data_IF_950000734787
#
_entry.id   IF_950000734787
#
_cell.length_a   1.000
_cell.length_b   1.000
_cell.length_c   1.000
_cell.angle_alpha   90.00
_cell.angle_beta   90.00
_cell.angle_gamma   90.00
#
_symmetry.space_group_name_H-M   'P 1'
#
loop_
_entity.id
_entity.type
_entity.pdbx_description
1 polymer ?
#
# COMPACT_ATOMS: atom_id res chain seq x y z
N UNK A 1 37.99 -4.53 22.19
CA UNK A 1 37.02 -3.99 21.36
C UNK A 1 37.80 -3.48 20.15
N UNK A 2 38.96 -3.26 20.01
CA UNK A 2 39.60 -2.20 18.78
C UNK A 2 40.22 -3.43 18.12
N UNK A 3 40.99 -4.55 18.09
CA UNK A 3 41.07 -5.72 17.64
C UNK A 3 39.47 -6.10 16.65
N UNK A 4 38.58 -6.43 17.16
CA UNK A 4 37.60 -6.62 16.83
C UNK A 4 36.72 -6.01 15.68
N UNK A 5 37.06 -4.87 15.86
CA UNK A 5 36.17 -3.46 15.06
C UNK A 5 37.08 -3.49 13.86
N UNK A 6 38.68 -3.59 13.45
CA UNK A 6 39.45 -3.89 13.02
C UNK A 6 39.31 -4.74 12.24
N UNK A 7 39.17 -6.12 12.59
CA UNK A 7 39.32 -7.56 11.67
C UNK A 7 37.47 -7.21 11.06
N UNK A 8 36.72 -6.80 11.38
CA UNK A 8 35.52 -6.46 10.81
C UNK A 8 35.81 -5.74 9.59
N UNK A 9 36.41 -4.74 9.98
CA UNK A 9 36.52 -3.89 8.60
C UNK A 9 37.60 -5.14 7.31
N UNK A 10 38.80 -5.35 7.96
CA UNK A 10 39.35 -5.96 7.29
C UNK A 10 38.30 -7.20 6.32
N UNK A 11 37.74 -7.55 6.98
CA UNK A 11 36.63 -8.52 6.51
C UNK A 11 35.02 -8.19 5.48
N UNK A 12 35.41 -6.64 5.60
CA UNK A 12 34.37 -6.30 4.84
C UNK A 12 32.98 -5.89 5.43
N UNK A 13 32.88 -5.61 6.86
CA UNK A 13 32.23 -5.89 7.65
C UNK A 13 30.93 -7.06 7.44
N UNK A 14 31.43 -8.55 7.89
CA UNK A 14 30.54 -9.22 7.70
C UNK A 14 29.56 -10.09 8.98
N UNK A 15 28.58 -10.82 8.53
CA UNK A 15 27.43 -10.82 9.89
C UNK A 15 28.35 -11.36 11.22
N UNK A 16 27.34 -10.95 12.08
CA UNK A 16 27.44 -11.77 13.88
C UNK A 16 28.45 -12.88 13.51
N UNK A 17 27.64 -14.09 13.24
CA UNK A 17 28.42 -15.88 13.16
C UNK A 17 29.09 -15.88 12.40
N UNK A 18 29.73 -14.89 11.45
CA UNK A 18 30.94 -15.03 10.50
C UNK A 18 32.12 -14.65 11.50
N UNK A 19 31.97 -13.01 11.79
CA UNK A 19 33.01 -12.12 12.49
C UNK A 19 33.21 -12.81 14.00
N UNK A 20 31.55 -13.29 14.74
CA UNK A 20 32.55 -14.33 16.11
C UNK A 20 33.11 -15.40 15.67
N UNK A 21 33.40 -16.66 14.81
CA UNK A 21 33.81 -17.48 14.55
C UNK A 21 35.30 -17.37 13.88
N UNK A 22 35.91 -15.98 13.27
CA UNK A 22 37.02 -15.81 12.33
C UNK A 22 37.62 -14.91 14.11
N UNK A 23 36.72 -14.39 14.74
CA UNK A 23 37.25 -13.64 16.16
C UNK A 23 37.95 -14.85 17.12
N UNK A 24 37.08 -16.03 17.08
CA UNK A 24 37.61 -17.41 17.74
C UNK A 24 38.53 -18.00 16.89
N UNK A 25 38.88 -17.91 15.78
CA UNK A 25 40.22 -18.25 14.71
C UNK A 25 41.07 -17.74 15.19
N UNK A 26 41.13 -16.42 15.35
CA UNK A 26 42.32 -15.52 15.34
C UNK A 26 42.54 -15.02 17.10
N UNK A 27 42.34 -15.84 17.73
CA UNK A 27 42.18 -16.16 19.31
C UNK A 27 41.84 -14.68 19.77
N UNK A 28 40.71 -14.04 19.16
CA UNK A 28 40.61 -12.60 19.85
C UNK A 28 39.30 -13.10 20.73
N UNK A 29 39.93 -12.52 22.22
CA UNK A 29 39.00 -12.85 23.53
C UNK A 29 37.74 -11.79 23.31
N UNK A 30 36.31 -12.27 22.91
CA UNK A 30 35.01 -11.94 22.46
C UNK A 30 33.90 -12.54 22.95
N UNK A 31 32.84 -11.84 23.63
CA UNK A 31 31.58 -12.60 23.31
C UNK A 31 30.78 -12.30 22.25
N UNK A 32 29.80 -13.16 21.84
CA UNK A 32 29.05 -13.22 21.28
C UNK A 32 27.97 -11.77 21.18
N UNK A 33 28.08 -11.54 22.25
CA UNK A 33 26.84 -10.24 22.38
C UNK A 33 27.77 -8.86 22.15
N UNK A 34 29.26 -9.30 22.31
CA UNK A 34 30.21 -7.61 22.12
C UNK A 34 30.01 -7.69 20.65
N UNK A 35 30.31 -9.11 19.88
CA UNK A 35 30.11 -9.13 18.09
C UNK A 35 28.92 -8.80 17.56
N UNK A 36 27.44 -9.21 18.40
CA UNK A 36 26.44 -8.38 17.83
C UNK A 36 26.12 -6.76 18.04
N UNK A 37 26.68 -6.45 19.04
CA UNK A 37 26.69 -5.01 19.82
C UNK A 37 27.38 -4.12 18.71
N UNK A 38 28.84 -4.70 18.13
CA UNK A 38 29.51 -4.09 17.53
C UNK A 38 29.21 -4.26 15.67
N UNK A 39 28.19 -5.41 15.24
CA UNK A 39 27.35 -5.37 13.98
C UNK A 39 26.57 -4.75 13.90
N UNK A 40 25.56 -4.82 14.97
CA UNK A 40 24.52 -3.53 14.97
C UNK A 40 24.79 -2.04 14.91
N UNK A 41 25.61 -1.61 15.35
CA UNK A 41 26.12 -0.15 14.92
C UNK A 41 26.88 0.07 13.83
N UNK A 42 27.39 -0.89 13.25
CA UNK A 42 28.10 -0.59 11.74
C UNK A 42 27.02 0.37 10.68
N UNK A 43 26.97 1.30 10.81
CA UNK A 43 26.40 2.07 9.40
C UNK A 43 26.35 1.87 8.22
N UNK A 44 27.74 1.14 7.76
CA UNK A 44 27.71 0.79 6.29
C UNK A 44 26.46 -0.58 6.31
N UNK A 45 26.54 -1.09 7.13
CA UNK A 45 25.94 -2.36 7.27
C UNK A 45 23.87 -2.03 7.78
N UNK A 46 24.03 -0.87 8.33
CA UNK A 46 22.39 -0.57 8.14
C UNK A 46 22.30 0.05 6.78
N UNK A 47 22.91 0.67 6.25
CA UNK A 47 22.39 1.17 4.90
C UNK A 47 22.11 0.41 4.01
N UNK A 48 22.60 -0.96 3.84
CA UNK A 48 22.18 -1.88 3.12
C UNK A 48 21.26 -3.22 3.90
N UNK A 49 20.73 -3.20 4.99
CA UNK A 49 19.75 -3.97 5.03
C UNK A 49 18.43 -3.82 4.05
N UNK A 50 17.51 -5.09 4.18
CA UNK A 50 16.64 -4.75 3.55
C UNK A 50 15.26 -3.74 4.29
N UNK A 51 14.73 -3.70 4.12
CA UNK A 51 13.39 -2.93 4.55
C UNK A 51 12.43 -3.93 5.43
N UNK A 52 12.28 -3.86 6.09
CA UNK A 52 11.31 -5.02 7.42
C UNK A 52 10.20 -4.53 6.84
N UNK A 53 9.19 -5.74 6.27
CA UNK A 53 7.95 -5.51 6.05
C UNK A 53 7.08 -5.04 7.26
N UNK A 54 5.54 -4.22 7.12
CA UNK A 54 5.28 -4.25 8.20
C UNK A 54 4.47 -5.31 8.54
N UNK A 55 3.99 -5.57 9.87
CA UNK A 55 3.33 -6.81 10.69
C UNK A 55 1.97 -6.51 10.55
N UNK A 56 1.78 -5.13 10.45
CA UNK A 56 0.39 -4.46 10.84
C UNK A 56 -0.98 -5.86 9.86
N UNK A 57 -1.87 -5.83 10.22
CA UNK A 57 -3.10 -6.12 9.96
C UNK A 57 -4.37 -5.08 9.37
N UNK A 58 -4.94 -5.68 8.29
CA UNK A 58 -5.44 -4.97 7.47
C UNK A 58 -7.01 -4.94 8.30
N UNK A 59 -7.53 -3.60 9.26
CA UNK A 59 -8.74 -3.72 9.56
C UNK A 59 -9.49 -2.22 9.84
N UNK A 60 -11.04 -2.22 9.57
CA UNK A 60 -11.87 -0.69 9.91
C UNK A 60 -12.99 -1.19 11.12
N UNK A 61 -12.66 0.14 11.74
CA UNK A 61 -13.79 0.07 12.65
C UNK A 61 -15.20 -0.13 12.54
N UNK A 62 -15.42 0.56 11.19
CA UNK A 62 -17.07 0.14 10.92
C UNK A 62 -17.31 0.28 9.60
N UNK A 63 -18.02 -0.20 8.99
CA UNK A 63 -18.51 0.03 7.50
C UNK A 63 -18.39 1.39 6.49
N UNK A 64 -18.68 2.02 7.11
CA UNK A 64 -17.77 3.56 6.62
C UNK A 64 -16.18 3.61 6.71
N UNK A 65 -15.55 2.89 7.66
CA UNK A 65 -14.34 3.48 7.87
C UNK A 65 -13.41 3.64 7.08
N UNK A 66 -13.27 2.39 5.95
CA UNK A 66 -12.25 2.04 5.24
C UNK A 66 -12.79 1.59 4.11
N UNK A 67 -12.48 1.70 3.02
CA UNK A 67 -12.66 1.04 1.68
C UNK A 67 -10.74 0.97 1.08
N UNK A 68 -10.81 0.50 0.34
CA UNK A 68 -9.12 0.39 -0.78
C UNK A 68 -9.57 0.08 -2.06
N UNK A 69 -9.49 0.34 -2.87
CA UNK A 69 -8.77 0.61 -4.66
C UNK A 69 -8.07 0.04 -5.31
N UNK A 70 -7.95 -0.24 -6.46
CA UNK A 70 -7.02 -0.32 -7.27
C UNK A 70 -7.56 -0.96 -8.54
N UNK A 71 -6.82 -0.29 -9.68
CA UNK A 71 -6.84 -0.75 -11.03
C UNK A 71 -6.05 -2.16 -11.49
N UNK A 72 -7.12 -3.01 -12.12
CA UNK A 72 -6.57 -4.50 -12.50
C UNK A 72 -7.00 -4.25 -14.14
N UNK A 73 -5.33 -4.76 -14.57
CA UNK A 73 -4.87 -4.82 -15.64
C UNK A 73 -5.14 -5.87 -16.35
N UNK A 74 -6.19 -5.30 -17.40
CA UNK A 74 -6.35 -5.99 -18.68
C UNK A 74 -6.71 -6.47 -20.08
N UNK A 75 -5.15 -5.35 -19.96
CA UNK A 75 -4.87 -4.89 -21.48
C UNK A 75 -4.02 -5.83 -22.26
N UNK A 76 -3.61 -6.96 -21.98
CA UNK A 76 -3.09 -8.56 -22.68
C UNK A 76 -4.53 -8.63 -23.23
N UNK A 77 -5.70 -8.93 -23.16
CA UNK A 77 -6.91 -9.35 -23.38
C UNK A 77 -7.97 -8.26 -23.87
N UNK A 78 -7.72 -7.47 -24.12
CA UNK A 78 -8.88 -6.43 -23.83
C UNK A 78 -10.40 -6.70 -24.82
N UNK A 79 -11.38 -6.58 -24.18
CA UNK A 79 -12.75 -6.73 -23.89
C UNK A 79 -13.53 -5.36 -24.63
N UNK A 80 -14.45 -5.21 -25.23
CA UNK A 80 -15.28 -4.29 -25.81
C UNK A 80 -14.34 -3.00 -25.92
N UNK A 81 -13.57 -2.46 -26.10
CA UNK A 81 -12.46 -1.87 -25.66
C UNK A 81 -12.05 -1.10 -24.35
N UNK A 82 -12.86 -1.65 -23.01
CA UNK A 82 -12.41 -1.85 -22.19
C UNK A 82 -10.96 -2.59 -22.06
N UNK A 83 -9.84 -1.78 -21.32
CA UNK A 83 -8.28 -2.63 -20.80
C UNK A 83 -7.93 -2.65 -19.67
N UNK A 84 -8.99 -2.09 -18.49
CA UNK A 84 -8.35 -2.10 -16.87
C UNK A 84 -10.23 -2.28 -16.62
N UNK A 85 -10.26 -2.45 -15.06
CA UNK A 85 -11.37 -2.15 -14.45
C UNK A 85 -11.14 -1.62 -13.01
N UNK A 86 -11.62 -0.38 -12.44
CA UNK A 86 -11.32 -0.17 -11.41
C UNK A 86 -11.88 -1.14 -10.18
N UNK A 87 -11.52 -1.65 -8.99
CA UNK A 87 -11.95 -2.73 -8.05
C UNK A 87 -11.81 -1.94 -6.96
N UNK A 88 -13.23 -1.64 -6.11
CA UNK A 88 -13.26 -1.06 -5.17
C UNK A 88 -13.89 -2.26 -3.65
N UNK A 89 -13.33 -2.45 -2.32
CA UNK A 89 -13.56 -3.25 -1.68
C UNK A 89 -13.69 -2.28 -0.07
N UNK A 90 -14.71 -2.62 0.71
CA UNK A 90 -14.47 -2.31 2.01
C UNK A 90 -13.80 -3.26 2.50
N UNK A 91 -13.37 -2.51 3.60
CA UNK A 91 -12.29 -3.40 4.53
C UNK A 91 -13.04 -4.83 5.66
N UNK A 92 -14.35 -3.61 6.10
CA UNK A 92 -15.57 -4.63 6.95
C UNK A 92 -16.21 -5.61 6.48
N UNK A 93 -16.59 -5.29 5.40
CA UNK A 93 -17.96 -6.01 4.70
C UNK A 93 -16.82 -7.30 3.80
N UNK A 94 -15.85 -7.10 3.17
CA UNK A 94 -15.82 -7.13 2.50
C UNK A 94 -16.34 -7.48 1.02
N UNK A 95 -17.01 -6.49 1.03
CA UNK A 95 -18.27 -6.19 -0.09
C UNK A 95 -17.20 -5.36 -0.81
N UNK A 96 -17.39 -5.93 -2.39
CA UNK A 96 -16.73 -5.09 -3.56
C UNK A 96 -17.81 -4.81 -4.83
N UNK A 97 -16.88 -3.67 -5.25
CA UNK A 97 -17.93 -3.22 -6.58
C UNK A 97 -16.64 -3.05 -7.85
N UNK A 98 -17.21 -3.08 -8.84
CA UNK A 98 -16.02 -3.06 -10.20
C UNK A 98 -16.51 -2.27 -11.30
N UNK A 99 -15.71 -1.93 -11.90
CA UNK A 99 -16.54 -0.63 -13.17
C UNK A 99 -15.30 -0.88 -13.95
N UNK A 100 -15.57 -1.17 -15.20
CA UNK A 100 -14.85 -1.49 -16.87
C UNK A 100 -14.14 0.09 -17.08
N UNK A 101 -12.65 0.05 -17.45
CA UNK A 101 -12.36 1.13 -17.75
C UNK A 101 -11.59 1.15 -19.21
N UNK A 102 -11.39 2.12 -19.77
CA UNK A 102 -11.10 2.25 -21.14
C UNK A 102 -9.22 2.72 -21.61
N UNK A 103 -9.04 3.18 -20.35
CA UNK A 103 -7.73 3.49 -19.82
C UNK A 103 -7.59 3.93 -18.67
N UNK A 104 -6.07 4.03 -17.86
CA UNK A 104 -5.93 4.31 -16.85
C UNK A 104 -5.81 5.86 -16.13
N UNK A 105 -6.36 6.92 -17.46
CA UNK A 105 -6.07 8.45 -17.05
C UNK A 105 -6.61 8.39 -16.02
N UNK A 106 -6.44 9.62 -15.15
CA UNK A 106 -6.80 9.86 -13.87
C UNK A 106 -8.14 10.36 -13.74
N UNK A 107 -8.33 10.77 -15.32
CA UNK A 107 -9.94 11.75 -15.12
C UNK A 107 -10.90 10.36 -15.12
N UNK A 108 -10.50 9.15 -16.53
CA UNK A 108 -11.36 8.35 -16.58
C UNK A 108 -11.28 7.42 -15.04
N UNK A 109 -10.69 7.38 -14.67
CA UNK A 109 -10.57 6.96 -13.07
C UNK A 109 -11.44 7.40 -11.89
N UNK A 110 -11.46 8.61 -12.06
CA UNK A 110 -12.15 9.97 -11.45
C UNK A 110 -13.72 9.51 -11.27
N UNK A 111 -14.16 9.63 -12.81
CA UNK A 111 -15.49 9.30 -13.44
C UNK A 111 -16.09 8.28 -12.68
N UNK A 112 -15.44 7.22 -12.80
CA UNK A 112 -15.69 5.96 -12.98
C UNK A 112 -15.76 5.33 -11.19
N UNK A 113 -14.31 5.95 -10.09
CA UNK A 113 -14.77 6.15 -9.04
C UNK A 113 -15.99 7.07 -8.33
N UNK A 114 -15.99 7.99 -9.14
CA UNK A 114 -17.40 8.66 -8.30
C UNK A 114 -18.42 8.14 -8.94
N UNK A 115 -18.72 7.48 -9.83
CA UNK A 115 -20.29 6.29 -9.94
C UNK A 115 -20.27 5.17 -9.10
N UNK A 116 -19.31 4.64 -8.73
CA UNK A 116 -18.78 3.52 -7.68
C UNK A 116 -19.25 4.51 -6.52
N UNK A 117 -18.78 5.17 -6.13
CA UNK A 117 -19.47 5.80 -4.82
C UNK A 117 -20.52 6.50 -4.41
N UNK A 118 -21.26 6.97 -5.37
CA UNK A 118 -22.71 7.38 -5.47
C UNK A 118 -23.90 6.13 -5.51
N UNK A 119 -23.11 4.47 -5.78
CA UNK A 119 -24.15 3.82 -5.65
C UNK A 119 -23.40 3.05 -4.33
N UNK A 120 -22.74 3.69 -3.57
CA UNK A 120 -22.82 2.95 -2.00
C UNK A 120 -23.60 3.69 -1.18
N UNK A 121 -24.05 2.48 0.43
CA UNK A 121 -24.98 2.80 1.01
C UNK A 121 -24.50 3.64 2.16
N UNK A 122 -23.43 4.23 2.36
CA UNK A 122 -22.69 5.04 2.85
C UNK A 122 -21.39 5.63 2.19
N UNK A 123 -21.13 7.04 2.34
CA UNK A 123 -19.88 7.67 1.91
C UNK A 123 -18.72 7.04 3.07
N UNK A 124 -17.63 6.19 2.18
CA UNK A 124 -16.32 5.52 3.02
C UNK A 124 -15.40 7.03 3.38
N UNK A 125 -15.33 7.24 5.03
CA UNK A 125 -14.41 7.78 5.27
C UNK A 125 -13.06 8.29 4.66
N UNK A 126 -12.17 6.93 4.76
CA UNK A 126 -11.22 6.84 3.78
C UNK A 126 -10.94 5.45 2.96
N UNK A 127 -10.19 6.02 1.89
CA UNK A 127 -9.96 5.07 0.49
C UNK A 127 -8.70 5.03 1.07
N UNK A 128 -8.05 3.82 0.29
CA UNK A 128 -6.39 3.76 0.53
C UNK A 128 -6.39 3.03 -0.50
N UNK A 129 -5.25 3.69 -1.60
CA UNK A 129 -4.90 3.00 -2.50
C UNK A 129 -3.39 2.54 -2.70
N UNK A 130 -2.52 1.78 -3.42
CA UNK A 130 -1.16 2.55 -3.74
C UNK A 130 -0.80 3.56 -4.59
N UNK A 131 0.45 4.14 -4.93
CA UNK A 131 1.37 4.85 -5.22
C UNK A 131 0.89 5.38 -6.72
N UNK A 132 -0.62 4.81 -7.24
CA UNK A 132 -0.51 4.55 -8.75
C UNK A 132 -0.72 6.40 -9.04
N UNK A 133 -0.24 6.67 -10.20
CA UNK A 133 -0.46 8.12 -10.39
C UNK A 133 -1.84 8.71 -10.67
N UNK A 134 -2.81 7.23 -11.25
CA UNK A 134 -4.10 7.20 -11.69
C UNK A 134 -5.03 7.57 -10.45
N UNK A 135 -4.45 7.07 -9.65
CA UNK A 135 -5.08 8.05 -8.64
C UNK A 135 -5.12 9.32 -7.88
N UNK A 136 -4.11 10.22 -8.10
CA UNK A 136 -3.63 10.97 -7.95
C UNK A 136 -4.77 12.04 -8.77
N UNK A 137 -4.31 13.57 -9.24
CA UNK A 137 -4.73 14.53 -9.86
C UNK A 137 -6.17 14.91 -9.53
N UNK A 138 -6.86 13.91 -10.76
CA UNK A 138 -8.88 14.02 -10.73
C UNK A 138 -9.21 13.22 -9.71
N UNK A 139 -8.46 11.96 -9.38
CA UNK A 139 -9.47 11.57 -8.34
C UNK A 139 -9.14 11.93 -7.01
N UNK A 140 -7.84 12.40 -7.08
CA UNK A 140 -7.44 12.67 -5.17
C UNK A 140 -8.37 13.97 -5.31
N UNK A 141 -8.74 14.76 -6.20
CA UNK A 141 -9.58 16.36 -5.79
C UNK A 141 -10.43 15.52 -6.00
N UNK A 142 -11.53 14.84 -6.19
CA UNK A 142 -12.61 14.04 -6.50
C UNK A 142 -12.92 13.69 -4.78
N UNK A 143 -11.73 12.62 -4.48
CA UNK A 143 -12.10 12.67 -3.18
C UNK A 143 -11.88 13.83 -1.84
N UNK A 144 -10.97 14.38 -2.39
CA UNK A 144 -11.33 15.76 -1.52
C UNK A 144 -12.49 16.75 -1.50
N UNK A 145 -13.15 16.84 -2.63
CA UNK A 145 -14.40 17.49 -2.60
C UNK A 145 -15.50 16.70 -1.90
N UNK A 146 -15.42 15.57 -1.72
CA UNK A 146 -16.32 14.58 -0.99
C UNK A 146 -15.98 14.60 0.75
N UNK A 147 -15.14 15.13 0.84
CA UNK A 147 -14.49 15.10 2.43
C UNK A 147 -14.10 13.70 2.72
N UNK A 148 -13.27 12.66 1.43
CA UNK A 148 -12.83 11.39 1.73
C UNK A 148 -11.22 11.76 1.95
N UNK A 149 -10.83 11.19 3.21
CA UNK A 149 -9.25 10.97 2.98
C UNK A 149 -8.80 9.88 2.21
N UNK A 150 -7.73 10.38 1.49
CA UNK A 150 -6.97 9.58 0.43
C UNK A 150 -5.85 9.18 1.15
N UNK A 151 -5.56 7.70 1.19
CA UNK A 151 -4.48 7.33 1.67
C UNK A 151 -3.75 6.63 0.57
N UNK A 152 -2.71 6.91 0.36
CA UNK A 152 -1.61 6.17 -0.68
C UNK A 152 -0.43 5.16 0.26
N UNK A 153 -0.37 4.05 -0.39
CA UNK A 153 0.50 3.33 0.68
C UNK A 153 1.83 3.18 -0.76
N UNK A 154 3.01 3.99 -0.01
CA UNK A 154 4.18 3.36 -0.31
C UNK A 154 5.07 2.01 -0.40
N UNK A 155 4.93 1.91 -1.53
CA UNK A 155 5.97 0.71 -2.18
C UNK A 155 5.82 -0.90 -1.54
N UNK A 156 6.04 -1.48 -1.61
CA UNK A 156 6.29 -3.39 -1.02
C UNK A 156 6.19 -3.07 0.14
N UNK A 157 6.66 -1.88 1.15
CA UNK A 157 6.86 -2.00 2.51
C UNK A 157 5.86 -2.15 3.26
N UNK A 158 4.69 -1.92 3.02
CA UNK A 158 3.67 -2.59 3.80
C UNK A 158 2.66 -3.26 2.64
N UNK A 159 3.38 -4.96 3.18
CA UNK A 159 2.51 -5.46 2.20
C UNK A 159 1.33 -6.09 3.00
N UNK A 160 1.23 -5.91 4.14
CA UNK A 160 -0.34 -6.18 4.25
C UNK A 160 -1.48 -4.91 4.13
N UNK A 161 -1.11 -3.74 3.92
CA UNK A 161 -2.13 -2.41 3.65
C UNK A 161 -3.15 -2.74 2.64
N UNK A 162 -3.01 -3.24 1.79
CA UNK A 162 -3.99 -3.65 0.64
C UNK A 162 -3.97 -5.00 0.82
N UNK A 163 -3.91 -6.00 1.67
CA UNK A 163 -3.94 -7.36 1.58
C UNK A 163 -5.74 -8.13 1.61
N UNK A 164 -6.77 -7.20 1.60
CA UNK A 164 -8.07 -7.60 1.58
C UNK A 164 -8.92 -7.13 -0.01
N UNK A 165 -8.01 -5.99 -0.52
CA UNK A 165 -7.95 -5.43 -1.70
C UNK A 165 -7.24 -6.94 -2.54
N UNK A 166 -6.18 -7.32 -2.42
CA UNK A 166 -5.44 -8.32 -3.25
C UNK A 166 -6.40 -9.28 -3.44
N UNK A 167 -7.03 -9.83 -1.94
CA UNK A 167 -7.54 -10.92 -1.70
C UNK A 167 -8.77 -11.60 -2.41
N UNK A 168 -9.57 -10.43 -2.26
CA UNK A 168 -10.91 -10.07 -3.06
C UNK A 168 -10.71 -9.36 -4.76
N UNK A 169 -9.72 -8.93 -5.13
CA UNK A 169 -9.47 -9.19 -6.26
C UNK A 169 -9.34 -10.13 -7.24
N UNK A 170 -7.92 -10.91 -6.94
CA UNK A 170 -7.61 -12.28 -7.18
C UNK A 170 -9.40 -13.31 -7.22
N UNK A 171 -9.93 -13.44 -6.30
CA UNK A 171 -10.84 -14.03 -6.14
C UNK A 171 -11.92 -13.89 -7.30
N UNK A 172 -12.30 -12.66 -7.34
CA UNK A 172 -13.11 -12.11 -8.35
C UNK A 172 -12.39 -12.11 -9.64
N UNK A 173 -11.22 -12.10 -9.78
CA UNK A 173 -10.42 -12.64 -11.05
C UNK A 173 -10.40 -14.29 -11.49
N UNK A 174 -10.98 -14.80 -10.24
CA UNK A 174 -11.11 -16.64 -10.57
C UNK A 174 -12.04 -16.76 -11.02
N UNK A 175 -13.34 -16.19 -10.26
CA UNK A 175 -14.81 -16.30 -10.53
C UNK A 175 -15.14 -15.87 -12.54
N UNK A 176 -14.28 -14.69 -12.64
CA UNK A 176 -14.64 -13.91 -13.88
C UNK A 176 -13.85 -15.02 -15.17
N UNK A 177 -12.71 -15.79 -14.49
CA UNK A 177 -12.41 -16.83 -15.88
C UNK A 177 -13.41 -18.20 -15.77
N UNK A 178 -13.60 -18.41 -14.35
CA UNK A 178 -14.40 -19.54 -14.57
C UNK A 178 -15.98 -19.23 -14.93
N UNK A 179 -16.42 -18.47 -14.97
CA UNK A 179 -17.85 -18.19 -15.52
C UNK A 179 -17.52 -17.68 -17.07
N UNK A 180 -16.69 -17.06 -17.70
CA UNK A 180 -15.91 -17.12 -18.64
C UNK A 180 -15.85 -18.08 -19.82
N UNK A 181 -14.89 -19.53 -19.24
CA UNK A 181 -15.00 -20.81 -19.52
C UNK A 181 -15.98 -21.83 -19.64
N UNK A 182 -17.18 -21.13 -18.62
CA UNK A 182 -18.29 -22.13 -18.27
C UNK A 182 -19.28 -21.64 -19.17
N UNK A 183 -19.79 -20.51 -19.81
CA UNK A 183 -20.38 -19.57 -20.46
C UNK A 183 -19.61 -19.11 -22.23
N UNK A 184 -18.97 -20.07 -22.02
CA UNK A 184 -17.62 -19.67 -23.55
C UNK A 184 -17.76 -18.40 -23.86
N UNK A 185 -17.88 -17.45 -22.95
CA UNK A 185 -17.95 -16.14 -23.23
C UNK A 185 -16.65 -15.61 -23.40
N UNK A 186 -16.61 -14.82 -24.51
CA UNK A 186 -15.54 -14.18 -25.27
C UNK A 186 -14.97 -12.55 -24.14
N UNK A 187 -15.70 -11.86 -24.22
CA UNK A 187 -15.78 -10.23 -23.31
C UNK A 187 -15.51 -10.27 -21.68
N UNK A 188 -14.66 -10.63 -21.27
CA UNK A 188 -14.86 -10.48 -19.92
C UNK A 188 -15.72 -8.82 -19.20
N UNK A 189 -15.80 -8.04 -20.06
CA UNK A 189 -16.46 -6.68 -19.35
C UNK A 189 -17.82 -7.64 -19.17
N UNK A 190 -18.65 -8.10 -19.99
CA UNK A 190 -19.79 -8.53 -19.95
C UNK A 190 -20.35 -9.59 -18.53
N UNK A 191 -19.53 -10.16 -18.40
CA UNK A 191 -19.38 -11.15 -16.90
C UNK A 191 -18.92 -10.29 -16.00
N UNK A 192 -18.52 -9.41 -15.93
CA UNK A 192 -17.48 -8.15 -14.46
C UNK A 192 -18.34 -8.33 -13.41
N UNK A 193 -19.56 -7.95 -14.10
CA UNK A 193 -20.51 -7.63 -12.99
C UNK A 193 -21.21 -9.01 -12.24
N UNK A 194 -21.57 -10.06 -12.95
CA UNK A 194 -21.81 -11.32 -12.33
C UNK A 194 -20.77 -11.87 -11.62
N UNK A 195 -19.44 -11.92 -11.99
CA UNK A 195 -18.10 -12.46 -11.28
C UNK A 195 -18.37 -11.48 -9.93
N UNK A 196 -18.44 -10.52 -9.72
CA UNK A 196 -18.55 -9.13 -8.14
C UNK A 196 -19.64 -9.85 -7.50
N UNK A 197 -21.05 -9.94 -8.07
CA UNK A 197 -22.06 -10.56 -7.47
C UNK A 197 -21.98 -12.06 -7.03
N UNK A 198 -21.11 -12.84 -7.70
CA UNK A 198 -21.19 -14.14 -6.75
C UNK A 198 -20.04 -14.09 -5.88
N UNK A 199 -18.68 -13.14 -5.84
CA UNK A 199 -18.51 -13.00 -4.89
C UNK A 199 -18.77 -12.64 -3.71
N UNK A 200 -20.06 -11.39 -3.68
CA UNK A 200 -20.26 -10.90 -2.60
C UNK A 200 -21.12 -11.83 -1.91
N UNK A 201 -21.87 -13.20 -2.26
CA UNK A 201 -23.18 -13.85 -2.05
C UNK A 201 -22.33 -14.78 -1.64
N UNK A 202 -20.96 -14.92 -1.89
CA UNK A 202 -20.14 -16.26 -1.52
C UNK A 202 -19.97 -16.29 -0.01
N UNK A 203 -20.07 -16.76 1.22
CA UNK A 203 -19.59 -17.04 2.19
C UNK A 203 -18.05 -16.68 2.27
N UNK A 204 -17.92 -15.83 3.10
CA UNK A 204 -16.40 -15.55 3.98
C UNK A 204 -15.89 -15.63 5.19
N UNK A 205 -15.10 -16.83 5.23
CA UNK A 205 -14.46 -17.09 6.70
C UNK A 205 -14.06 -15.96 7.45
N UNK A 206 -13.28 -14.90 6.65
CA UNK A 206 -12.94 -14.02 7.49
C UNK A 206 -14.39 -12.92 8.16
N UNK A 207 -15.29 -12.88 7.53
CA UNK A 207 -16.35 -12.15 8.66
C UNK A 207 -18.01 -13.09 8.57
N UNK A 208 -17.12 -14.40 8.58
CA UNK A 208 -18.29 -15.61 9.17
C UNK A 208 -19.44 -14.96 8.47
N UNK A 209 -19.99 -14.22 7.52
CA UNK A 209 -21.25 -14.01 6.56
C UNK A 209 -20.76 -14.05 5.03
N UNK A 210 -21.66 -13.63 4.17
CA UNK A 210 -21.44 -13.34 2.73
C UNK A 210 -20.91 -11.59 2.96
N UNK A 211 -20.58 -10.94 1.78
CA UNK A 211 -20.10 -9.68 1.75
C UNK A 211 -20.96 -9.35 1.90
N UNK A 212 -22.65 -8.99 1.16
CA UNK A 212 -23.64 -8.25 1.11
C UNK A 212 -24.80 -8.84 2.35
N UNK A 213 -24.66 -9.88 2.58
CA UNK A 213 -25.54 -10.33 4.14
C UNK A 213 -24.81 -9.81 4.72
N UNK A 214 -23.54 -9.56 5.55
CA UNK A 214 -22.63 -9.26 6.33
C UNK A 214 -23.71 -8.40 7.42
N UNK A 215 -24.09 -7.18 6.83
CA UNK A 215 -25.19 -5.61 7.80
C UNK A 215 -26.03 -6.54 8.56
N UNK A 216 -26.94 -7.75 7.62
CA UNK A 216 -28.75 -8.13 8.28
C UNK A 216 -27.72 -8.83 9.29
N UNK A 217 -26.94 -9.72 9.37
CA UNK A 217 -26.50 -10.59 10.45
C UNK A 217 -25.99 -10.01 11.68
N UNK A 218 -26.58 -9.65 12.49
CA UNK A 218 -26.15 -9.17 13.92
C UNK A 218 -25.00 -9.75 14.68
N UNK A 219 -24.92 -10.87 14.26
CA UNK A 219 -23.91 -11.76 15.21
C UNK A 219 -22.89 -11.69 14.55
N UNK A 220 -22.91 -11.96 13.40
CA UNK A 220 -21.49 -11.78 12.05
C UNK A 220 -21.13 -10.33 11.98
N UNK A 221 -21.62 -8.88 12.23
CA UNK A 221 -21.29 -7.98 12.25
C UNK A 221 -20.96 -7.90 13.50
N UNK A 222 -21.22 -8.12 14.78
CA UNK A 222 -20.62 -8.32 15.96
C UNK A 222 -19.04 -9.27 16.05
N UNK A 223 -19.05 -9.86 15.42
CA UNK A 223 -17.80 -10.87 15.54
C UNK A 223 -16.76 -10.30 14.48
N UNK A 224 -17.15 -9.40 13.52
CA UNK A 224 -16.32 -8.66 12.61
C UNK A 224 -15.94 -7.45 13.49
N UNK A 225 -16.56 -6.74 14.13
CA UNK A 225 -15.98 -5.97 14.69
C UNK A 225 -15.18 -5.91 16.59
N UNK A 226 -15.24 -7.34 16.63
CA UNK A 226 -14.48 -7.71 17.59
C UNK A 226 -13.54 -8.11 16.98
N UNK A 227 -13.35 -9.09 15.79
CA UNK A 227 -12.03 -9.31 15.57
C UNK A 227 -11.22 -7.85 14.88
N UNK A 228 -11.93 -7.08 14.39
CA UNK A 228 -11.34 -5.80 13.88
C UNK A 228 -10.44 -4.93 14.65
N UNK A 229 -11.47 -4.96 16.42
CA UNK A 229 -10.98 -4.21 17.43
C UNK A 229 -9.67 -4.66 17.72
N UNK A 230 -9.45 -6.19 17.85
CA UNK A 230 -8.49 -6.81 18.09
C UNK A 230 -7.21 -7.03 17.58
N UNK A 231 -7.24 -6.55 15.97
CA UNK A 231 -6.53 -6.29 14.89
C UNK A 231 -5.87 -4.83 15.25
N UNK A 232 -6.85 -4.00 15.24
CA UNK A 232 -6.08 -2.31 15.47
C UNK A 232 -5.72 -2.48 16.84
N UNK A 233 -5.83 -3.08 17.95
CA UNK A 233 -5.23 -3.13 19.21
C UNK A 233 -3.70 -3.80 18.85
N UNK A 234 -3.61 -4.72 18.21
CA UNK A 234 -2.23 -5.50 18.10
C UNK A 234 -1.80 -4.28 16.74
N UNK A 235 -1.70 -3.71 16.08
CA UNK A 235 -1.66 -2.52 15.32
C UNK A 235 -1.13 -1.39 16.00
N UNK A 236 -1.73 -0.91 17.32
CA UNK A 236 -1.14 -0.21 18.25
C UNK A 236 -0.42 -0.43 19.37
N UNK A 237 -0.64 -2.03 19.78
CA UNK A 237 0.72 -1.99 20.55
C UNK A 237 2.13 -2.58 19.84
N UNK A 238 1.90 -2.49 18.26
CA UNK A 238 2.49 -2.91 17.77
C UNK A 238 4.01 -1.42 16.99
N UNK A 239 2.58 -0.57 17.25
CA UNK A 239 3.04 1.27 16.62
C UNK A 239 3.47 1.41 18.22
N UNK A 240 3.15 1.36 19.26
CA UNK A 240 3.35 2.19 20.75
C UNK A 240 5.33 1.44 21.05
N UNK A 241 5.91 -0.29 20.88
CA UNK A 241 6.97 -1.11 21.10
C UNK A 241 7.57 -0.04 20.48
N UNK A 242 7.56 0.23 18.87
CA UNK A 242 8.43 0.88 17.78
C UNK A 242 8.72 2.18 18.25
N UNK A 243 7.76 3.13 18.80
CA UNK A 243 7.41 4.64 19.43
C UNK A 243 8.63 4.27 20.82
N UNK A 244 8.12 3.84 21.80
CA UNK A 244 9.07 3.38 22.80
C UNK A 244 11.04 2.93 22.49
N UNK A 245 10.73 2.23 21.68
CA UNK A 245 12.38 1.73 20.60
C UNK A 245 13.08 2.92 20.43
N UNK A 246 12.07 3.81 19.68
CA UNK A 246 13.18 4.69 19.06
C UNK A 246 12.95 5.97 19.92
N UNK A 247 11.98 6.08 21.55
CA UNK A 247 12.89 6.93 22.20
C UNK A 247 14.14 6.86 23.30
N UNK A 248 13.93 5.46 23.01
CA UNK A 248 15.29 5.05 23.49
C UNK A 248 16.58 5.12 23.24
N UNK A 249 16.30 4.93 21.48
CA UNK A 249 17.64 4.78 20.81
C UNK A 249 17.96 6.46 20.47
N UNK A 250 16.48 7.02 20.05
CA UNK A 250 17.24 8.49 19.86
C UNK A 250 17.12 8.67 18.69
N UNK A 251 17.43 7.73 17.38
CA UNK A 251 17.90 8.11 16.00
C UNK A 251 17.15 6.93 15.00
N UNK A 252 16.74 7.21 13.82
CA UNK A 252 16.79 6.68 12.72
C UNK A 252 17.43 6.71 11.59
N UNK A 253 17.03 5.96 10.75
CA UNK A 253 17.79 6.19 8.78
C UNK A 253 16.24 6.09 8.18
N UNK A 254 15.62 6.82 7.64
CA UNK A 254 14.41 6.90 6.42
C UNK A 254 15.10 6.00 5.21
N UNK A 255 13.84 5.29 4.98
CA UNK A 255 14.23 4.65 3.50
C UNK A 255 14.43 5.31 2.13
N UNK A 256 15.62 4.91 1.29
CA UNK A 256 15.71 5.79 0.57
C UNK A 256 14.91 4.90 -0.77
N UNK A 257 13.57 5.71 -1.12
CA UNK A 257 12.79 5.48 -2.13
C UNK A 257 13.25 3.46 -2.58
N UNK A 258 11.86 3.15 -3.43
CA UNK A 258 11.89 1.60 -3.65
C UNK A 258 12.44 1.73 -5.00
N UNK A 259 13.40 0.43 -4.91
CA UNK A 259 14.62 0.41 -5.83
C UNK A 259 14.07 -1.02 -6.52
N UNK A 260 13.32 -0.81 -7.37
CA UNK A 260 12.38 -2.45 -7.75
C UNK A 260 13.83 -3.65 -8.37
N UNK A 261 15.10 -3.20 -8.88
CA UNK A 261 15.94 -4.23 -9.17
C UNK A 261 17.25 -3.80 -9.78
N UNK A 262 17.76 -3.24 -8.02
CA UNK A 262 19.13 -3.24 -7.74
C UNK A 262 19.64 -3.33 -6.60
N UNK A 263 19.81 -5.24 -6.81
CA UNK A 263 20.42 -6.15 -5.34
C UNK A 263 21.84 -5.43 -5.27
N UNK A 264 22.54 -4.99 -4.22
CA UNK A 264 23.90 -5.31 -3.79
C UNK A 264 24.44 -4.09 -3.56
N UNK A 265 24.24 -2.50 -4.91
CA UNK A 265 25.19 -1.71 -4.36
C UNK A 265 24.46 -0.53 -4.07
N UNK A 266 23.29 -0.50 -4.27
CA UNK A 266 22.52 0.56 -3.32
C UNK A 266 21.59 0.64 -1.92
N UNK A 267 22.04 1.97 -1.37
CA UNK A 267 21.48 1.93 0.19
C UNK A 267 20.31 1.90 0.05
N UNK A 268 19.43 1.28 1.19
CA UNK A 268 17.88 0.84 1.29
C UNK A 268 17.57 2.29 2.13
N UNK A 269 18.60 2.32 2.98
CA UNK A 269 18.65 3.82 3.50
C UNK A 269 19.49 4.74 3.59
N UNK A 270 18.89 5.85 4.24
CA UNK A 270 19.52 7.33 4.12
C UNK A 270 20.49 7.39 5.07
N UNK A 271 20.79 8.89 5.82
CA UNK A 271 21.46 9.21 6.71
C UNK A 271 20.92 9.05 8.05
N UNK A 272 21.58 8.86 8.78
CA UNK A 272 20.96 9.06 10.62
C UNK A 272 20.16 10.37 11.09
N UNK A 273 18.53 10.26 11.16
CA UNK A 273 18.14 11.27 11.73
C UNK A 273 18.02 11.19 12.94
N UNK A 274 17.66 11.95 13.72
CA UNK A 274 17.15 11.92 15.10
C UNK A 274 15.80 12.69 14.73
N UNK A 275 14.62 12.06 15.90
CA UNK A 275 13.56 12.78 15.71
C UNK A 275 13.43 13.87 16.39
N UNK A 276 12.20 14.76 15.92
CA UNK A 276 12.07 16.50 15.97
C UNK A 276 10.87 16.64 16.97
N UNK A 277 9.64 15.15 16.41
CA UNK A 277 8.88 15.11 16.84
C UNK A 277 8.40 13.81 16.76
N UNK A 278 7.66 12.93 17.78
CA UNK A 278 6.45 11.83 17.37
C UNK A 278 5.37 12.07 17.88
N UNK A 279 4.40 11.38 16.78
CA UNK A 279 3.20 12.02 16.67
C UNK A 279 2.01 10.52 16.08
N UNK A 280 1.36 9.97 17.54
CA UNK A 280 1.19 8.38 16.63
C UNK A 280 2.37 7.94 16.00
N UNK A 281 1.64 7.37 14.68
CA UNK A 281 2.88 6.58 13.88
C UNK A 281 3.83 7.33 13.25
N UNK A 282 3.63 8.64 13.25
CA UNK A 282 4.46 9.56 12.39
C UNK A 282 5.83 10.35 13.32
N UNK A 283 6.71 10.08 12.52
CA UNK A 283 7.94 10.86 12.96
C UNK A 283 8.35 11.69 12.39
N UNK A 284 8.77 13.05 12.95
CA UNK A 284 9.15 14.39 11.94
C UNK A 284 10.70 13.85 12.34
N UNK A 285 11.54 14.62 11.15
CA UNK A 285 12.81 14.70 11.36
C UNK A 285 13.26 16.01 10.32
N UNK A 286 14.74 15.78 10.16
CA UNK A 286 15.17 17.02 9.20
C UNK A 286 14.69 16.99 7.43
N UNK A 287 14.48 15.53 7.05
CA UNK A 287 13.92 14.78 5.95
C UNK A 287 12.48 15.03 6.03
N UNK A 288 11.38 15.72 7.29
CA UNK A 288 10.00 15.66 7.03
C UNK A 288 9.10 14.66 7.77
N UNK A 289 8.11 14.37 7.91
CA UNK A 289 7.05 13.39 8.07
C UNK A 289 7.71 12.10 7.63
N UNK A 290 7.73 10.71 8.63
CA UNK A 290 7.49 9.63 7.84
C UNK A 290 7.17 8.63 8.98
N UNK A 291 6.48 8.04 8.22
CA UNK A 291 5.63 6.60 9.24
C UNK A 291 6.91 5.76 10.03
N UNK A 292 6.65 5.41 11.26
CA UNK A 292 7.74 5.05 12.16
C UNK A 292 7.82 3.45 12.07
N UNK A 293 6.94 2.73 11.44
CA UNK A 293 6.88 1.42 10.39
C UNK A 293 8.26 1.66 9.17
N UNK A 294 8.44 2.03 8.32
CA UNK A 294 9.45 2.50 7.35
C UNK A 294 10.59 2.94 7.94
N UNK A 295 10.81 3.10 8.50
CA UNK A 295 12.27 3.91 9.33
C UNK A 295 13.00 2.89 9.97
N UNK A 296 14.03 2.42 10.22
CA UNK A 296 15.12 2.16 10.68
C UNK A 296 15.40 2.17 11.72
N UNK A 297 15.23 2.04 12.94
CA UNK A 297 15.83 2.51 14.10
C UNK A 297 16.92 2.35 14.72
N UNK A 298 17.90 2.99 14.89
CA UNK A 298 19.36 2.80 14.83
C UNK A 298 19.75 3.41 16.06
N UNK A 299 21.14 3.38 17.13
CA UNK A 299 21.70 3.95 18.05
C UNK A 299 21.94 5.17 17.49
N UNK A 300 21.66 6.37 18.32
CA UNK A 300 22.52 7.55 18.18
C UNK A 300 24.39 7.42 18.08
N UNK A 301 24.91 6.52 18.56
CA UNK A 301 26.37 5.98 18.62
C UNK A 301 26.77 5.35 17.15
N UNK A 302 25.98 5.05 16.24
CA UNK A 302 26.02 4.04 15.00
C UNK A 302 26.21 5.58 14.14
N UNK A 303 26.72 6.52 14.52
CA UNK A 303 26.63 7.66 13.45
C UNK A 303 28.26 7.53 13.02
N UNK A 304 28.47 6.71 12.03
CA UNK A 304 29.71 6.98 10.28
C UNK A 304 28.82 7.75 9.63
N UNK A 305 29.39 8.57 9.06
CA UNK A 305 28.73 9.39 8.09
C UNK A 305 28.75 8.54 6.54
N UNK A 306 27.49 8.44 6.40
CA UNK A 306 27.20 7.79 5.03
C UNK A 306 28.10 7.82 3.68
N UNK A 307 28.61 6.83 3.17
CA UNK A 307 29.83 7.16 2.36
C UNK A 307 28.84 8.04 0.96
N UNK A 308 29.69 8.86 0.15
CA UNK A 308 28.14 9.80 -0.77
C UNK A 308 28.26 9.33 -1.78
N UNK A 309 28.82 8.04 -2.23
CA UNK A 309 28.39 7.29 -3.58
C UNK A 309 27.04 6.08 -2.80
N UNK A 310 26.79 6.47 -1.52
CA UNK A 310 25.55 5.45 -1.30
C UNK A 310 24.28 6.25 -1.34
N UNK A 311 24.37 7.54 -1.23
CA UNK A 311 23.46 8.56 -1.79
C UNK A 311 23.16 9.29 -3.22
N UNK A 312 24.08 8.78 -3.75
CA UNK A 312 23.85 9.29 -5.11
C UNK A 312 22.65 8.10 -6.16
N UNK A 313 21.76 7.91 -5.37
CA UNK A 313 20.88 7.41 -5.90
C UNK A 313 19.43 8.16 -5.50
N UNK A 314 19.32 9.13 -4.50
CA UNK A 314 18.68 9.93 -4.35
C UNK A 314 18.40 11.12 -5.04
N UNK A 315 18.79 11.44 -6.27
CA UNK A 315 18.01 12.48 -7.17
C UNK A 315 16.66 12.67 -6.78
N UNK A 316 16.32 13.75 -5.61
CA UNK A 316 15.19 14.23 -5.60
C UNK A 316 14.66 14.49 -6.62
N UNK A 317 13.25 13.50 -6.78
CA UNK A 317 12.41 13.54 -8.03
C UNK A 317 11.89 15.50 -7.07
N UNK A 318 12.29 16.16 -8.11
CA UNK A 318 11.50 17.51 -8.07
C UNK A 318 10.37 17.45 -7.96
N UNK A 319 9.81 17.83 -6.69
CA UNK A 319 8.21 18.08 -6.15
C UNK A 319 8.11 19.04 -7.94
N UNK A 320 6.98 18.21 -8.65
CA UNK A 320 6.33 19.00 -9.54
C UNK A 320 6.02 20.27 -9.29
N UNK A 321 6.97 21.43 -9.52
CA UNK A 321 6.49 22.87 -9.54
C UNK A 321 5.16 22.89 -10.01
N UNK A 322 4.05 23.28 -9.30
CA UNK A 322 2.90 23.58 -10.00
C UNK A 322 3.06 24.04 -10.55
N UNK A 323 3.20 23.21 -11.89
CA UNK A 323 2.71 24.39 -13.03
C UNK A 323 1.13 24.27 -13.37
N UNK A 324 0.68 25.51 -13.15
CA UNK A 324 -0.96 26.18 -13.36
C UNK A 324 -1.29 25.01 -14.62
N UNK A 325 -2.37 24.47 -14.61
CA UNK A 325 -2.66 23.43 -15.28
C UNK A 325 -3.35 24.78 -16.80
N UNK A 326 -2.77 24.21 -18.17
CA UNK A 326 -2.95 24.84 -18.84
C UNK A 326 -4.26 24.06 -19.55
N UNK A 327 -5.03 23.89 -18.43
CA UNK A 327 -6.48 23.14 -19.21
C UNK A 327 -7.99 24.23 -18.57
N UNK A 328 -7.66 24.77 -17.98
CA UNK A 328 -8.73 26.03 -17.63
C UNK A 328 -8.80 27.32 -18.75
N UNK A 329 -8.53 26.87 -20.07
CA UNK A 329 -9.04 27.93 -21.06
C UNK A 329 -10.85 27.51 -21.08
N UNK A 330 -10.98 28.68 -21.86
CA UNK A 330 -12.40 28.66 -22.30
C UNK A 330 -13.08 28.10 -23.50
N UNK A 331 -13.03 26.74 -23.79
CA UNK A 331 -13.40 26.45 -25.26
C UNK A 331 -13.41 24.78 -25.00
N UNK A 332 -14.68 24.01 -24.97
CA UNK A 332 -14.68 22.73 -25.42
C UNK A 332 -13.71 22.14 -26.19
N UNK A 333 -13.41 21.21 -25.57
CA UNK A 333 -12.07 20.59 -26.82
C UNK A 333 -12.43 19.13 -26.94
N UNK A 334 -12.22 18.05 -27.55
CA UNK A 334 -12.72 16.75 -27.63
C UNK A 334 -12.57 15.64 -26.48
N UNK A 335 -11.80 16.33 -25.92
CA UNK A 335 -11.40 15.33 -24.53
C UNK A 335 -13.12 15.37 -23.95
N UNK A 336 -13.65 16.93 -23.80
CA UNK A 336 -15.17 16.49 -22.84
C UNK A 336 -15.80 15.69 -23.85
N UNK A 337 -16.18 15.72 -24.92
CA UNK A 337 -16.81 14.51 -25.91
C UNK A 337 -16.66 13.00 -25.48
N UNK A 338 -14.61 12.61 -25.48
CA UNK A 338 -14.70 11.55 -24.65
C UNK A 338 -15.07 11.14 -23.45
N UNK A 339 -14.85 12.21 -22.34
CA UNK A 339 -15.83 11.68 -20.68
C UNK A 339 -17.41 11.52 -21.33
N UNK A 340 -17.64 12.46 -21.83
CA UNK A 340 -19.39 12.01 -22.26
C UNK A 340 -19.24 10.79 -22.53
N UNK A 341 -18.39 10.32 -23.60
CA UNK A 341 -19.15 9.36 -24.52
C UNK A 341 -18.58 7.97 -22.94
N UNK A 342 -17.64 8.21 -22.07
CA UNK A 342 -17.02 7.09 -21.46
C UNK A 342 -18.45 7.07 -20.48
N UNK A 343 -18.83 8.22 -20.15
CA UNK A 343 -20.31 8.32 -19.18
C UNK A 343 -20.93 7.50 -19.65
N UNK A 344 -21.38 7.84 -20.63
CA UNK A 344 -22.62 6.81 -21.17
C UNK A 344 -22.42 5.35 -21.36
N UNK A 345 -21.45 5.04 -21.94
CA UNK A 345 -21.13 3.68 -22.23
C UNK A 345 -20.99 2.70 -20.71
N UNK A 346 -20.36 3.95 -19.58
CA UNK A 346 -20.42 2.75 -18.20
C UNK A 346 -21.86 3.00 -17.63
N UNK A 347 -22.81 4.33 -17.90
CA UNK A 347 -24.05 4.27 -17.19
C UNK A 347 -24.65 3.24 -17.52
N UNK A 348 -25.15 2.93 -19.05
CA UNK A 348 -25.37 2.01 -20.15
C UNK A 348 -25.32 0.59 -19.60
N UNK A 349 -23.97 0.39 -18.99
CA UNK A 349 -23.26 -1.12 -18.60
C UNK A 349 -23.74 -1.19 -17.48
N UNK A 350 -23.67 -0.37 -16.50
CA UNK A 350 -24.37 -0.37 -14.94
C UNK A 350 -26.01 -0.77 -15.07
N UNK A 351 -26.64 0.20 -15.71
CA UNK A 351 -27.78 -0.14 -15.93
C UNK A 351 -28.85 -1.39 -16.41
N UNK A 352 -27.58 -1.96 -17.29
CA UNK A 352 -28.13 -3.61 -17.88
C UNK A 352 -27.67 -4.17 -17.24
N UNK A 353 -26.74 -4.10 -15.82
CA UNK A 353 -26.54 -4.69 -14.69
C UNK A 353 -27.01 -5.11 -13.69
N UNK A 354 -28.04 -3.99 -13.69
CA UNK A 354 -29.11 -4.27 -12.48
C UNK A 354 -30.34 -4.41 -12.92
N UNK A 355 -30.44 -4.34 -14.49
CA UNK A 355 -31.59 -5.00 -14.79
C UNK A 355 -31.27 -6.68 -14.82
N UNK A 356 -30.27 -7.62 -14.88
CA UNK A 356 -29.99 -8.69 -14.79
C UNK A 356 -30.12 -9.21 -13.31
N UNK A 357 -29.45 -8.40 -12.01
CA UNK A 357 -29.74 -8.26 -11.03
C UNK A 357 -31.09 -8.45 -10.05
N UNK A 358 -32.16 -7.91 -10.48
CA UNK A 358 -33.74 -8.27 -10.32
C UNK A 358 -33.58 -9.85 -10.18
N UNK A 359 -34.96 -10.36 -9.58
CA UNK A 359 -34.96 -11.61 -9.25
C UNK A 359 -35.84 -11.93 -10.26
#
# INVERSE_FOLDING_TARGET
MQALAELSDQLGNPGVQKLFLEARRRKIPVTRAQVQNLVKRQGQRQLFQPVQPSRGKSAAEGYSARYQADLADMSTTPSKGFRYFLFLVNVFSREAWAAPLHSKEAVVVAQALRELLEGLPEPPQVIATDEGVEFGGAAGRLLQSRNIAHKTHVGKQDINALGVLDRALQNVKARLARIMARDDAKEWADVLQPAVAGYNKTYNSAIHESPEELLESKEATFMVMQDNARKLEHNKQLTDRRVSKLRSAGAFRRPVGAQHFKRGFRATYGDVEEPTAIRGSTVEGPGGPVNIKLVQIVDKESTRPTPKFAVRGAAKKAEPQGTLDPWLGPGGSARTLMADEHRASLLAFLDRSRRHAAP
#
